data_IF_286842837837
#
_entry.id   IF_286842837837
#
_cell.length_a   1.000
_cell.length_b   1.000
_cell.length_c   1.000
_cell.angle_alpha   90.00
_cell.angle_beta   90.00
_cell.angle_gamma   90.00
#
_symmetry.space_group_name_H-M   'P 1'
#
loop_
_entity.id
_entity.type
_entity.pdbx_description
1 polymer ?
#
# COMPACT_ATOMS: atom_id res chain seq x y z
N UNK A 1 -8.43 8.01 -17.21
CA UNK A 1 -7.54 8.60 -15.57
C UNK A 1 -8.59 8.38 -14.53
N UNK A 2 -8.44 7.62 -13.17
CA UNK A 2 -8.78 7.54 -12.58
C UNK A 2 -8.25 7.80 -11.25
N UNK A 3 -9.21 8.54 -9.93
CA UNK A 3 -8.22 8.53 -8.49
C UNK A 3 -8.33 7.21 -7.70
N UNK A 4 -7.16 7.43 -7.37
CA UNK A 4 -6.99 6.25 -5.75
C UNK A 4 -6.71 7.27 -4.69
N UNK A 5 -7.51 6.15 -3.54
CA UNK A 5 -8.06 7.28 -2.30
C UNK A 5 -6.36 6.92 -1.18
N UNK A 6 -5.78 7.80 -1.21
CA UNK A 6 -5.09 7.91 -0.35
C UNK A 6 -5.12 8.28 0.69
N UNK A 7 -5.46 8.21 2.28
CA UNK A 7 -6.14 8.20 3.79
C UNK A 7 -4.88 8.83 4.66
N UNK A 8 -3.43 8.96 4.60
CA UNK A 8 -2.25 8.88 4.70
C UNK A 8 -2.92 10.23 6.51
N UNK A 9 -3.43 11.27 5.99
CA UNK A 9 -3.92 12.61 6.79
C UNK A 9 -4.80 11.66 8.05
N UNK A 10 -5.53 10.85 7.70
CA UNK A 10 -6.58 10.66 8.12
C UNK A 10 -6.34 9.33 9.17
N UNK A 11 -5.62 8.95 9.68
CA UNK A 11 -4.79 7.99 10.39
C UNK A 11 -3.45 8.51 11.12
N UNK A 12 -2.60 9.24 10.18
CA UNK A 12 -1.72 9.63 10.84
C UNK A 12 -1.68 10.97 12.26
N UNK A 13 -2.18 10.43 13.03
CA UNK A 13 -2.59 11.59 14.52
C UNK A 13 -2.25 12.28 15.12
N UNK A 14 -0.84 11.97 15.04
CA UNK A 14 0.03 12.34 16.07
C UNK A 14 1.00 13.28 14.98
N UNK A 15 0.61 13.80 13.98
CA UNK A 15 1.08 14.86 12.69
C UNK A 15 0.68 16.14 12.79
N UNK A 16 1.20 17.24 13.07
CA UNK A 16 0.96 18.52 13.36
C UNK A 16 -0.36 18.44 13.00
N UNK A 17 -0.03 18.49 11.35
CA UNK A 17 -1.62 18.56 10.24
C UNK A 17 -3.13 17.87 10.56
N UNK A 18 -2.87 17.34 11.47
CA UNK A 18 -3.93 16.32 11.88
C UNK A 18 -5.53 17.19 12.17
N UNK A 19 -5.91 17.97 13.61
CA UNK A 19 -6.88 19.00 13.51
C UNK A 19 -7.32 19.80 12.36
N UNK A 20 -6.32 20.54 11.70
CA UNK A 20 -6.60 21.08 10.45
C UNK A 20 -6.99 20.05 9.22
N UNK A 21 -6.76 18.81 8.99
CA UNK A 21 -7.27 17.54 8.21
C UNK A 21 -8.28 17.69 8.65
N UNK A 22 -8.87 17.42 10.18
CA UNK A 22 -10.05 16.84 10.65
C UNK A 22 -11.50 17.57 10.16
N UNK A 23 -10.94 19.20 10.44
CA UNK A 23 -11.82 20.01 10.36
C UNK A 23 -12.38 20.09 8.84
N UNK A 24 -11.36 19.83 7.94
CA UNK A 24 -11.57 20.17 6.50
C UNK A 24 -12.26 18.81 5.86
N UNK A 25 -11.97 17.79 6.57
CA UNK A 25 -12.61 16.48 6.17
C UNK A 25 -14.14 16.51 6.77
N UNK A 26 -14.44 17.34 7.98
CA UNK A 26 -15.86 17.16 8.28
C UNK A 26 -16.58 18.14 7.77
N UNK A 27 -15.82 19.61 7.13
CA UNK A 27 -16.60 20.50 5.87
C UNK A 27 -16.92 19.70 4.62
N UNK A 28 -16.22 19.35 4.19
CA UNK A 28 -16.32 18.25 2.99
C UNK A 28 -16.89 16.96 2.91
N UNK A 29 -17.25 16.81 4.13
CA UNK A 29 -18.57 15.08 4.74
C UNK A 29 -19.24 15.69 5.07
N UNK A 30 -20.15 16.89 5.29
CA UNK A 30 -20.73 17.80 6.39
C UNK A 30 -21.12 16.88 7.58
N UNK A 31 -20.24 16.68 8.15
CA UNK A 31 -19.87 15.37 9.29
C UNK A 31 -19.30 16.19 10.50
N UNK A 32 -20.10 16.43 11.72
CA UNK A 32 -18.91 17.33 13.16
C UNK A 32 -18.40 16.17 13.59
N UNK A 33 -17.04 16.03 13.59
CA UNK A 33 -15.88 14.45 13.67
C UNK A 33 -15.80 15.03 15.49
N UNK A 34 -16.71 14.43 16.58
CA UNK A 34 -15.99 14.40 17.93
C UNK A 34 -15.85 13.13 18.15
N UNK A 35 -16.08 11.90 17.77
CA UNK A 35 -16.26 10.23 18.15
C UNK A 35 -15.34 9.59 16.77
N UNK A 36 -15.03 8.87 17.42
CA UNK A 36 -14.20 7.30 16.30
C UNK A 36 -15.48 7.48 15.07
N UNK A 37 -16.74 6.94 15.80
CA UNK A 37 -17.91 6.63 14.83
C UNK A 37 -18.33 7.50 13.87
N UNK A 38 -18.02 8.83 14.45
CA UNK A 38 -18.24 10.06 13.14
C UNK A 38 -17.03 10.71 12.49
N UNK A 39 -16.04 10.26 12.95
CA UNK A 39 -14.62 9.82 11.89
C UNK A 39 -15.08 8.66 10.49
N UNK A 40 -16.05 7.61 11.08
CA UNK A 40 -15.93 6.77 9.95
C UNK A 40 -17.34 6.90 9.17
N UNK A 41 -17.72 7.75 9.50
CA UNK A 41 -19.41 8.53 8.85
C UNK A 41 -18.88 9.19 7.83
N UNK A 42 -18.00 10.14 8.02
CA UNK A 42 -17.09 11.17 7.56
C UNK A 42 -16.40 10.38 6.20
N UNK A 43 -15.33 9.32 6.64
CA UNK A 43 -14.51 8.47 5.44
C UNK A 43 -15.29 7.95 4.76
N UNK A 44 -16.59 7.34 4.94
CA UNK A 44 -17.65 6.45 4.08
C UNK A 44 -18.31 7.50 3.14
N UNK A 45 -18.82 8.57 3.28
CA UNK A 45 -19.14 9.65 2.77
C UNK A 45 -18.31 10.03 1.29
N UNK A 46 -16.91 9.88 2.06
CA UNK A 46 -15.21 10.04 1.06
C UNK A 46 -15.49 9.10 0.04
N UNK A 47 -15.13 7.82 0.53
CA UNK A 47 -14.99 6.91 0.00
C UNK A 47 -16.43 6.36 -0.99
N UNK A 48 -17.68 7.00 -0.75
CA UNK A 48 -18.41 6.84 -1.95
C UNK A 48 -18.21 8.04 -2.61
N UNK A 49 -18.48 9.42 -2.56
CA UNK A 49 -17.81 9.75 -3.39
C UNK A 49 -16.84 9.61 -4.35
N UNK A 50 -15.71 8.70 -4.00
CA UNK A 50 -14.21 8.27 -4.39
C UNK A 50 -14.86 7.18 -5.40
N UNK A 51 -16.13 6.46 -4.95
CA UNK A 51 -16.39 5.43 -6.12
C UNK A 51 -17.15 6.12 -7.09
N UNK A 52 -17.99 6.92 -6.83
CA UNK A 52 -19.01 7.73 -7.92
C UNK A 52 -17.85 8.04 -9.04
N UNK A 53 -16.68 8.49 -8.68
CA UNK A 53 -15.88 8.62 -9.55
C UNK A 53 -14.49 7.88 -10.29
N UNK A 54 -15.28 6.73 -9.64
CA UNK A 54 -14.62 5.39 -10.52
C UNK A 54 -13.31 4.68 -10.21
N UNK A 55 -12.86 5.08 -8.40
CA UNK A 55 -11.77 5.00 -7.35
C UNK A 55 -12.07 3.32 -7.67
N UNK A 56 -10.93 2.25 -7.51
CA UNK A 56 -11.07 1.14 -7.53
C UNK A 56 -10.06 0.64 -6.20
N UNK A 57 -9.24 1.50 -6.06
CA UNK A 57 -7.76 1.74 -5.18
C UNK A 57 -7.25 2.26 -4.27
N UNK A 58 -6.93 2.06 -3.10
CA UNK A 58 -6.50 3.02 -1.95
C UNK A 58 -4.90 2.05 -1.95
N UNK A 59 -4.36 3.81 -1.13
CA UNK A 59 -3.11 3.29 -0.83
C UNK A 59 -2.21 4.28 0.45
N UNK A 60 -1.63 3.94 0.79
CA UNK A 60 -1.13 3.94 2.84
C UNK A 60 -0.13 3.98 2.56
N UNK A 61 1.07 5.18 3.24
CA UNK A 61 1.99 5.25 3.42
C UNK A 61 1.99 4.54 4.71
N UNK A 62 2.89 4.11 5.03
CA UNK A 62 3.23 3.18 6.68
C UNK A 62 4.92 3.14 6.96
N UNK A 63 5.48 4.93 7.00
CA UNK A 63 6.53 4.91 7.59
C UNK A 63 7.21 3.99 8.81
N UNK A 64 6.11 3.86 9.97
CA UNK A 64 6.60 2.63 10.47
C UNK A 64 4.94 1.62 10.44
N UNK A 65 5.12 0.41 10.53
CA UNK A 65 3.95 -0.45 11.25
C UNK A 65 3.70 -0.51 12.19
N UNK A 66 2.46 -0.48 12.85
CA UNK A 66 1.79 -0.54 14.31
C UNK A 66 0.73 -1.20 14.82
N UNK A 67 0.48 -1.92 15.45
CA UNK A 67 -0.73 -2.68 16.02
C UNK A 67 -0.86 -2.71 17.17
N UNK A 68 -2.06 -1.76 17.76
CA UNK A 68 -2.51 -2.18 18.97
C UNK A 68 -3.91 -2.18 19.26
N UNK A 69 -5.16 -2.65 19.51
CA UNK A 69 -6.20 -2.78 19.45
C UNK A 69 -6.71 -1.85 20.67
N UNK A 70 -7.99 -0.88 20.62
CA UNK A 70 -8.80 -0.38 21.41
C UNK A 70 -10.03 -0.99 21.42
N UNK A 71 -11.11 -0.15 22.42
CA UNK A 71 -12.29 -0.03 22.41
C UNK A 71 -13.09 1.27 21.57
N UNK A 72 -14.08 1.71 21.40
CA UNK A 72 -14.78 2.74 21.02
C UNK A 72 -14.52 3.65 22.01
N UNK A 73 -14.79 3.42 23.48
CA UNK A 73 -14.62 4.22 24.39
C UNK A 73 -13.00 4.50 24.64
N UNK A 74 -12.32 4.28 23.80
CA UNK A 74 -10.72 4.48 24.56
C UNK A 74 -10.47 4.90 22.99
N UNK A 75 -10.80 4.91 21.72
CA UNK A 75 -10.95 5.59 20.49
C UNK A 75 -11.31 7.15 20.50
N UNK A 76 -12.45 7.22 21.13
CA UNK A 76 -13.12 8.43 21.42
C UNK A 76 -12.11 9.20 22.24
N UNK A 77 -12.12 8.64 23.01
CA UNK A 77 -11.27 9.23 23.94
C UNK A 77 -9.81 10.11 24.12
N UNK A 78 -9.30 9.12 22.62
CA UNK A 78 -8.08 9.75 22.21
C UNK A 78 -7.87 10.73 20.74
N UNK A 79 -9.43 10.38 20.18
CA UNK A 79 -9.62 11.56 19.54
C UNK A 79 -9.82 12.86 19.99
N UNK A 80 -10.64 12.44 21.19
CA UNK A 80 -11.03 13.95 21.91
C UNK A 80 -9.61 14.92 22.20
N UNK A 81 -8.69 14.06 23.02
CA UNK A 81 -7.95 14.39 23.42
C UNK A 81 -6.76 15.21 22.09
N UNK A 82 -6.77 14.71 20.98
CA UNK A 82 -6.03 14.82 19.99
C UNK A 82 -6.48 16.45 19.12
N UNK A 83 -7.75 16.37 19.19
CA UNK A 83 -8.22 17.40 19.01
C UNK A 83 -8.44 18.12 19.73
N UNK A 84 -8.16 18.17 20.91
CA UNK A 84 -7.62 19.48 22.10
C UNK A 84 -6.23 20.24 21.60
N UNK A 85 -5.54 19.49 20.90
CA UNK A 85 -4.22 19.74 21.10
C UNK A 85 -3.43 18.31 21.99
N UNK A 86 -4.08 17.81 22.79
CA UNK A 86 -2.37 17.46 23.61
C UNK A 86 -1.76 16.84 22.73
N UNK A 87 -1.00 16.02 23.07
CA UNK A 87 0.54 14.98 22.62
C UNK A 87 -0.16 13.60 23.33
N UNK A 88 -0.34 12.12 22.24
CA UNK A 88 -0.76 11.01 22.13
C UNK A 88 0.67 10.06 22.62
N UNK A 89 0.59 9.58 23.12
CA UNK A 89 1.67 8.33 23.97
C UNK A 89 1.51 7.51 22.23
N UNK A 90 2.94 6.68 21.50
CA UNK A 90 3.02 5.70 20.91
C UNK A 90 1.64 5.04 21.15
N UNK A 91 1.79 4.07 22.54
CA UNK A 91 0.63 3.27 21.74
C UNK A 91 -0.67 3.79 21.83
N UNK A 92 -0.88 4.59 21.94
CA UNK A 92 -2.88 5.59 21.49
C UNK A 92 -2.44 5.89 20.09
N UNK A 93 -1.15 6.77 19.77
CA UNK A 93 -1.30 6.32 18.36
C UNK A 93 -1.28 5.01 17.53
N UNK A 94 -1.18 4.16 17.49
CA UNK A 94 -0.90 2.44 17.49
C UNK A 94 -2.36 2.04 17.37
N UNK A 95 -3.07 2.37 18.16
CA UNK A 95 -4.30 2.45 18.88
C UNK A 95 -5.41 2.55 17.73
N UNK A 96 -4.77 3.93 17.48
CA UNK A 96 -5.65 4.68 16.31
C UNK A 96 -6.20 4.22 15.27
N UNK A 97 -4.42 4.21 14.73
CA UNK A 97 -4.07 3.82 13.07
C UNK A 97 -4.36 2.72 13.05
N UNK A 98 -4.77 1.51 13.66
CA UNK A 98 -4.55 0.34 13.57
C UNK A 98 -6.23 0.35 13.74
N UNK A 99 -6.75 0.84 14.38
CA UNK A 99 -8.68 1.25 14.51
C UNK A 99 -9.32 1.62 12.60
N UNK A 100 -8.66 2.51 12.42
CA UNK A 100 -8.97 3.48 10.75
C UNK A 100 -8.62 2.35 10.19
N UNK A 101 -7.47 1.79 10.38
CA UNK A 101 -6.71 1.09 9.05
C UNK A 101 -7.44 -0.43 8.81
N UNK A 102 -8.29 -0.98 9.75
CA UNK A 102 -8.64 -2.12 10.14
C UNK A 102 -10.10 -1.90 9.05
N UNK A 103 -10.97 -0.68 9.62
CA UNK A 103 -12.32 0.06 9.52
C UNK A 103 -11.96 0.36 7.84
N UNK A 104 -10.79 0.81 6.98
CA UNK A 104 -10.64 1.32 5.68
C UNK A 104 -10.39 -0.11 5.11
N UNK A 105 -9.97 -1.02 5.51
CA UNK A 105 -9.89 -2.52 5.23
C UNK A 105 -10.95 -3.07 4.61
N UNK A 106 -12.06 -2.92 5.69
CA UNK A 106 -13.41 -3.66 5.55
C UNK A 106 -13.81 -2.90 4.53
N UNK A 107 -13.92 -1.51 4.40
CA UNK A 107 -14.76 -0.52 3.36
C UNK A 107 -14.42 -1.17 1.98
N UNK A 108 -12.66 -1.34 2.01
CA UNK A 108 -12.61 -1.76 0.66
C UNK A 108 -12.67 -2.75 0.37
N UNK A 109 -12.65 -4.33 1.33
CA UNK A 109 -13.19 -5.54 0.66
C UNK A 109 -14.55 -5.47 -0.12
N UNK A 110 -15.69 -4.64 1.02
CA UNK A 110 -16.90 -4.63 0.84
C UNK A 110 -17.60 -3.61 -1.18
N UNK A 111 -16.06 -3.09 -1.39
CA UNK A 111 -16.05 -2.48 -2.20
C UNK A 111 -15.32 -2.91 -3.66
N UNK A 112 -14.90 -3.95 -3.31
CA UNK A 112 -13.59 -5.12 -4.37
C UNK A 112 -12.75 -3.86 -4.90
N UNK A 113 -12.14 -3.23 -3.45
CA UNK A 113 -10.91 -1.95 -4.47
C UNK A 113 -9.45 -3.06 -3.86
N UNK A 114 -8.41 -2.72 -4.17
CA UNK A 114 -7.27 -2.99 -4.36
C UNK A 114 -6.47 -1.85 -3.21
N UNK A 115 -6.28 -2.18 -1.88
CA UNK A 115 -5.62 -1.95 -0.60
C UNK A 115 -3.86 -1.93 -1.50
N UNK A 116 -2.95 -0.55 -0.74
CA UNK A 116 -1.99 -0.94 -1.13
C UNK A 116 -1.18 -0.42 -0.04
N UNK A 117 -0.22 -0.98 0.29
CA UNK A 117 0.87 -0.50 1.49
C UNK A 117 2.30 -0.44 0.89
N UNK A 118 2.44 1.17 1.12
CA UNK A 118 4.57 1.71 0.83
C UNK A 118 4.48 1.52 2.40
N UNK A 119 5.89 0.47 2.51
CA UNK A 119 6.38 0.36 3.88
C UNK A 119 7.35 1.33 4.40
N UNK A 120 7.91 2.14 5.04
CA UNK A 120 9.29 1.85 5.24
C UNK A 120 10.22 3.06 4.90
N UNK A 121 9.15 4.55 4.27
CA UNK A 121 9.94 5.72 4.27
C UNK A 121 10.64 6.24 5.42
N UNK A 122 11.68 6.56 5.63
CA UNK A 122 11.98 7.79 6.69
C UNK A 122 12.08 8.92 6.10
N UNK A 123 11.47 9.62 6.29
CA UNK A 123 11.38 11.32 6.00
C UNK A 123 11.78 12.69 6.57
N UNK A 124 11.60 13.05 5.80
CA UNK A 124 12.06 14.72 6.30
C UNK A 124 13.17 15.01 7.33
N UNK A 125 14.31 14.13 6.92
CA UNK A 125 15.30 14.08 7.50
C UNK A 125 16.78 15.00 7.87
N UNK A 126 16.20 16.14 6.74
CA UNK A 126 16.72 17.25 6.70
C UNK A 126 16.46 18.30 7.47
N UNK A 127 15.63 18.73 8.36
CA UNK A 127 15.26 19.41 9.25
C UNK A 127 15.58 21.00 8.52
N UNK A 128 16.58 21.43 8.50
CA UNK A 128 17.00 22.72 7.82
C UNK A 128 16.43 22.79 6.47
N UNK A 129 16.70 22.22 5.55
CA UNK A 129 15.52 21.96 4.45
C UNK A 129 14.41 21.74 4.72
N UNK A 130 13.94 21.17 5.07
CA UNK A 130 11.86 21.18 5.78
C UNK A 130 11.74 22.51 5.99
N UNK A 131 12.52 22.88 6.87
CA UNK A 131 11.66 24.39 7.34
C UNK A 131 11.86 25.32 5.74
N UNK A 132 12.72 25.31 4.98
CA UNK A 132 12.36 26.25 4.25
C UNK A 132 11.63 25.70 2.85
N UNK A 133 11.66 24.26 2.53
CA UNK A 133 11.86 23.65 1.01
C UNK A 133 9.70 23.25 1.42
N UNK A 134 9.47 22.70 2.56
CA UNK A 134 8.53 21.42 2.83
C UNK A 134 8.72 20.05 2.75
N UNK A 135 7.67 19.03 2.58
CA UNK A 135 7.78 17.80 2.42
C UNK A 135 8.30 17.56 0.84
N UNK A 136 8.48 16.55 0.48
CA UNK A 136 8.91 15.45 -0.68
C UNK A 136 9.45 16.33 -1.82
N UNK A 137 10.29 16.76 -1.07
CA UNK A 137 12.31 17.71 -2.04
C UNK A 137 13.04 16.62 -2.16
N UNK A 138 13.38 15.42 -2.12
CA UNK A 138 14.76 14.36 -1.86
C UNK A 138 15.39 14.68 -0.54
N UNK A 139 14.83 14.61 0.67
CA UNK A 139 15.54 14.36 2.27
C UNK A 139 14.72 13.31 2.81
N UNK A 140 14.06 12.67 2.15
CA UNK A 140 13.57 11.53 2.27
C UNK A 140 14.38 9.65 1.86
N UNK A 141 14.64 9.08 2.86
CA UNK A 141 15.60 7.80 3.20
C UNK A 141 14.44 6.47 3.50
N UNK A 142 15.50 5.15 3.29
CA UNK A 142 14.91 4.32 3.71
C UNK A 142 15.14 3.79 5.45
N UNK A 143 14.12 3.80 5.52
CA UNK A 143 13.57 3.15 7.62
C UNK A 143 14.59 2.14 7.34
N UNK A 144 14.21 1.48 8.48
CA UNK A 144 14.80 0.29 8.84
C UNK A 144 13.92 -0.39 10.27
N UNK A 145 13.00 -0.05 10.97
CA UNK A 145 11.92 -0.71 11.71
C UNK A 145 11.60 -1.79 11.12
N UNK A 146 11.78 -3.34 12.31
CA UNK A 146 11.21 -4.06 11.99
C UNK A 146 9.45 -4.05 11.80
N UNK A 147 9.02 -5.05 10.65
CA UNK A 147 7.30 -4.95 10.32
C UNK A 147 6.98 -5.94 10.61
N UNK A 148 7.07 -6.98 10.55
CA UNK A 148 6.67 -8.65 10.43
C UNK A 148 5.54 -8.70 11.42
N UNK A 149 6.07 -8.46 12.85
CA UNK A 149 5.03 -9.00 13.93
C UNK A 149 3.71 -8.11 13.75
N UNK A 150 4.10 -6.67 13.45
CA UNK A 150 3.02 -5.75 13.56
C UNK A 150 2.17 -5.75 12.40
N UNK A 151 2.74 -5.83 10.60
CA UNK A 151 2.15 -6.16 9.55
C UNK A 151 1.46 -7.89 9.92
N UNK A 152 1.52 -8.30 10.52
CA UNK A 152 1.07 -9.71 10.42
C UNK A 152 -0.37 -9.39 11.57
N UNK A 153 -0.08 -8.72 12.48
CA UNK A 153 -1.16 -8.91 13.17
C UNK A 153 -2.76 -7.70 12.67
N UNK A 154 -1.86 -6.49 12.02
CA UNK A 154 -3.18 -5.79 11.34
C UNK A 154 -3.83 -6.60 10.12
N UNK A 155 -3.04 -7.33 9.25
CA UNK A 155 -3.12 -8.17 8.12
C UNK A 155 -4.32 -9.56 8.73
N UNK A 156 -4.18 -9.92 9.49
CA UNK A 156 -4.60 -10.88 10.77
C UNK A 156 -6.21 -10.23 11.20
N UNK A 157 -6.06 -9.12 11.79
CA UNK A 157 -6.79 -8.69 12.21
C UNK A 157 -8.25 -7.76 11.45
N UNK A 158 -7.77 -7.66 10.09
CA UNK A 158 -8.75 -7.28 8.83
C UNK A 158 -9.24 -8.41 8.03
N UNK A 159 -8.69 -9.32 8.26
CA UNK A 159 -9.22 -10.58 7.62
C UNK A 159 -10.13 -11.96 9.04
N UNK A 160 -10.32 -11.26 9.93
CA UNK A 160 -11.00 -11.97 11.33
C UNK A 160 -12.54 -12.14 10.31
N UNK A 161 -12.90 -11.33 9.53
CA UNK A 161 -14.56 -11.25 8.96
C UNK A 161 -14.62 -12.11 7.64
N UNK A 162 -13.13 -12.46 7.36
CA UNK A 162 -13.18 -12.59 5.97
C UNK A 162 -12.91 -11.06 5.35
N UNK A 163 -12.88 -9.82 5.80
CA UNK A 163 -12.84 -8.36 5.16
C UNK A 163 -11.35 -8.03 4.93
N UNK A 164 -10.35 -8.91 4.39
CA UNK A 164 -9.36 -8.30 4.21
C UNK A 164 -9.36 -8.12 2.64
N UNK A 165 -9.15 -7.01 1.95
CA UNK A 165 -9.22 -6.93 0.66
C UNK A 165 -8.12 -7.01 -0.13
N UNK A 166 -8.39 -7.37 -1.28
CA UNK A 166 -7.08 -7.18 -2.42
C UNK A 166 -5.95 -6.48 -1.63
N UNK A 167 -4.59 -7.23 -1.87
CA UNK A 167 -3.40 -6.00 -1.31
C UNK A 167 -2.31 -5.88 -1.86
N UNK A 168 -1.72 -5.13 -1.86
CA UNK A 168 -0.39 -5.09 -2.45
C UNK A 168 0.29 -4.50 -1.51
N UNK A 169 1.55 -5.57 -0.71
CA UNK A 169 2.63 -4.83 -0.26
C UNK A 169 3.86 -4.25 -0.90
N UNK A 170 4.33 -3.31 -0.26
CA UNK A 170 5.86 -2.76 -1.20
C UNK A 170 6.57 -2.35 0.77
N UNK A 171 8.04 -2.82 0.35
CA UNK A 171 9.07 -1.99 1.28
C UNK A 171 9.95 -1.09 0.47
N UNK A 172 10.47 0.13 1.19
CA UNK A 172 11.49 0.69 1.23
C UNK A 172 12.72 -0.23 1.30
N UNK A 173 12.86 -0.77 2.38
CA UNK A 173 14.07 -1.34 2.57
C UNK A 173 13.75 -2.86 1.73
N UNK A 174 15.17 -3.15 0.68
CA UNK A 174 15.11 -4.31 0.16
C UNK A 174 15.48 -5.48 1.31
N UNK A 175 15.68 -5.49 2.37
CA UNK A 175 15.99 -6.42 3.38
C UNK A 175 14.97 -7.14 3.86
N UNK A 176 13.85 -6.52 3.67
CA UNK A 176 12.34 -7.16 3.49
C UNK A 176 11.37 -7.76 2.06
N UNK A 177 12.22 -7.44 1.82
CA UNK A 177 12.05 -8.55 0.29
C UNK A 177 11.18 -10.02 0.95
N UNK A 178 11.76 -11.00 1.51
CA UNK A 178 11.97 -11.98 2.03
C UNK A 178 10.48 -12.33 2.85
N UNK A 179 10.07 -11.06 3.76
CA UNK A 179 9.81 -10.74 5.02
C UNK A 179 7.92 -10.58 4.12
N UNK A 180 8.02 -9.60 2.96
CA UNK A 180 6.92 -9.42 2.17
C UNK A 180 6.72 -10.58 1.30
N UNK A 181 7.56 -11.16 1.03
CA UNK A 181 7.07 -12.28 -0.19
C UNK A 181 6.96 -13.95 0.80
N UNK A 182 6.91 -14.02 1.82
CA UNK A 182 6.45 -14.96 2.62
C UNK A 182 4.94 -14.68 3.06
N UNK A 183 4.92 -12.90 3.84
CA UNK A 183 4.07 -12.75 4.07
C UNK A 183 2.67 -12.79 3.94
N UNK A 184 2.94 -12.33 2.52
CA UNK A 184 1.13 -12.59 1.09
C UNK A 184 1.03 -13.97 1.46
N UNK A 185 1.91 -15.05 1.16
CA UNK A 185 1.97 -16.24 1.53
C UNK A 185 0.38 -16.90 2.86
N UNK A 186 0.26 -15.97 3.88
CA UNK A 186 -0.43 -16.05 4.66
C UNK A 186 -1.94 -16.08 5.12
N UNK A 187 -2.34 -14.93 3.83
CA UNK A 187 -3.13 -14.38 3.65
C UNK A 187 -4.28 -14.78 2.27
N UNK A 188 -3.37 -15.25 1.21
CA UNK A 188 -4.07 -15.57 -0.32
C UNK A 188 -5.73 -15.79 0.32
N UNK A 189 -6.43 -15.81 -0.60
CA UNK A 189 -7.86 -16.42 -0.93
C UNK A 189 -8.43 -17.20 -1.52
N UNK A 190 -9.81 -17.81 -1.56
CA UNK A 190 -10.27 -18.88 -2.72
C UNK A 190 -10.59 -17.51 -3.83
N UNK A 191 -11.20 -18.18 -5.21
CA UNK A 191 -12.03 -17.01 -6.06
C UNK A 191 -10.73 -16.48 -6.65
N UNK A 192 -9.84 -16.29 -6.50
CA UNK A 192 -8.95 -14.99 -7.05
C UNK A 192 -7.23 -15.29 -6.86
N UNK A 193 -6.57 -15.30 -8.57
CA UNK A 193 -5.43 -16.00 -8.18
C UNK A 193 -4.51 -14.47 -7.96
N UNK A 194 -3.59 -14.80 -6.52
CA UNK A 194 -2.79 -14.08 -6.27
C UNK A 194 -3.54 -12.75 -5.65
N UNK A 195 -4.67 -12.77 -4.80
CA UNK A 195 -5.71 -12.04 -4.18
C UNK A 195 -4.03 -10.64 -3.17
N UNK A 196 -3.40 -11.86 -2.42
CA UNK A 196 -2.20 -10.95 -2.26
C UNK A 196 -0.93 -11.04 -2.79
N UNK A 197 -0.22 -9.55 -3.34
CA UNK A 197 0.89 -9.18 -4.29
C UNK A 197 2.10 -8.48 -3.21
N UNK A 198 2.92 -9.30 -3.91
CA UNK A 198 3.98 -8.59 -3.67
C UNK A 198 4.62 -7.52 -4.76
N UNK A 199 4.33 -6.17 -4.22
CA UNK A 199 4.34 -4.87 -5.34
C UNK A 199 5.99 -5.18 -5.22
N UNK A 200 6.18 -4.35 -7.10
CA UNK A 200 7.41 -3.89 -7.51
C UNK A 200 8.32 -3.47 -6.84
N UNK A 201 9.81 -3.72 -7.09
CA UNK A 201 11.09 -2.69 -6.58
C UNK A 201 10.69 -0.96 -5.75
N UNK A 202 10.00 -0.57 -5.23
CA UNK A 202 9.32 0.81 -4.99
C UNK A 202 10.57 1.91 -5.01
N UNK A 203 10.42 2.52 -5.84
CA UNK A 203 11.29 4.24 -4.90
C UNK A 203 12.98 4.34 -5.19
N UNK A 204 13.27 3.99 -4.24
CA UNK A 204 14.95 3.96 -4.25
C UNK A 204 15.23 2.38 -5.16
N UNK A 205 14.58 1.24 -5.08
CA UNK A 205 14.13 0.10 -5.68
C UNK A 205 13.60 -0.12 -7.36
N UNK A 206 13.11 0.79 -7.40
CA UNK A 206 13.17 1.17 -9.04
C UNK A 206 14.30 1.44 -9.80
N UNK A 207 14.81 0.41 -9.99
CA UNK A 207 16.07 0.74 -10.63
C UNK A 207 16.42 -1.01 -10.81
N UNK A 208 17.27 -1.67 -11.70
CA UNK A 208 17.61 -2.70 -12.50
C UNK A 208 18.39 -3.76 -10.83
N UNK A 209 18.91 -3.45 -9.98
CA UNK A 209 19.07 -4.41 -8.92
C UNK A 209 18.15 -4.66 -7.90
N UNK A 210 17.81 -3.33 -7.99
CA UNK A 210 16.51 -3.64 -6.70
C UNK A 210 14.70 -4.65 -7.77
N UNK A 211 14.57 -4.22 -8.66
CA UNK A 211 13.64 -4.95 -9.84
C UNK A 211 13.83 -6.53 -9.87
N UNK A 212 15.12 -7.00 -10.04
CA UNK A 212 15.55 -8.20 -10.26
C UNK A 212 15.87 -9.14 -8.99
N UNK A 213 16.66 -8.46 -7.89
CA UNK A 213 15.97 -8.86 -6.37
C UNK A 213 14.59 -8.85 -5.86
N UNK A 214 14.22 -8.12 -6.21
CA UNK A 214 12.55 -8.11 -5.52
C UNK A 214 11.64 -9.17 -6.84
N UNK A 215 11.66 -9.26 -7.75
CA UNK A 215 11.03 -10.28 -8.56
C UNK A 215 11.75 -12.11 -8.67
N UNK A 216 12.84 -11.87 -7.87
CA UNK A 216 13.61 -13.16 -7.83
C UNK A 216 12.90 -13.48 -6.12
N UNK A 217 12.81 -13.02 -5.59
CA UNK A 217 11.99 -13.62 -4.62
C UNK A 217 10.74 -13.73 -4.43
N UNK A 218 10.05 -12.99 -5.25
CA UNK A 218 8.40 -12.56 -5.63
C UNK A 218 8.41 -14.52 -6.34
N UNK A 219 9.70 -14.71 -7.25
CA UNK A 219 9.08 -16.04 -8.09
C UNK A 219 9.97 -17.40 -7.30
N UNK A 220 10.70 -16.85 -6.28
CA UNK A 220 11.28 -18.05 -5.55
C UNK A 220 10.22 -18.70 -4.24
N UNK A 221 9.50 -17.83 -3.58
CA UNK A 221 8.64 -17.48 -2.15
C UNK A 221 7.06 -17.71 -2.84
N UNK A 222 6.90 -17.16 -3.71
CA UNK A 222 4.97 -16.76 -4.23
C UNK A 222 5.18 -17.37 -6.28
N UNK A 223 4.37 -16.79 -6.83
CA UNK A 223 3.85 -17.14 -8.09
C UNK A 223 4.30 -15.85 -8.75
N UNK A 224 5.26 -16.04 -9.56
CA UNK A 224 5.40 -14.75 -10.37
C UNK A 224 4.64 -14.45 -11.75
N UNK A 225 4.55 -15.32 -11.95
CA UNK A 225 3.46 -15.38 -13.82
C UNK A 225 1.73 -15.15 -12.66
N UNK A 226 1.48 -14.40 -11.73
CA UNK A 226 0.31 -14.15 -11.02
C UNK A 226 1.09 -12.67 -10.84
N UNK A 227 1.98 -12.13 -10.81
CA UNK A 227 2.77 -10.51 -10.73
C UNK A 227 1.71 -9.78 -11.58
N UNK A 228 0.96 -8.54 -10.62
CA UNK A 228 0.67 -7.45 -11.46
C UNK A 228 1.53 -6.47 -11.73
N UNK A 229 2.46 -6.85 -11.72
CA UNK A 229 3.82 -5.83 -12.54
C UNK A 229 3.71 -4.77 -11.80
N UNK A 230 4.05 -3.68 -12.88
CA UNK A 230 5.08 -2.57 -12.85
C UNK A 230 4.11 -1.40 -12.25
N UNK A 231 4.11 -0.45 -11.70
CA UNK A 231 3.58 1.10 -11.76
C UNK A 231 4.64 1.83 -11.89
N UNK A 232 5.07 3.54 -12.34
CA UNK A 232 5.81 4.75 -12.40
C UNK A 232 5.68 5.06 -11.03
N UNK A 233 4.91 4.98 -9.85
CA UNK A 233 4.52 5.77 -9.02
C UNK A 233 5.99 6.92 -9.57
N UNK A 234 5.51 8.13 -10.56
CA UNK A 234 5.63 9.52 -10.95
C UNK A 234 5.14 10.38 -11.12
N UNK A 235 4.75 11.69 -10.79
CA UNK A 235 4.65 12.71 -11.08
C UNK A 235 5.03 13.29 -12.46
N UNK A 236 5.95 12.33 -13.18
CA UNK A 236 6.18 12.93 -14.81
C UNK A 236 5.54 12.37 -15.63
N UNK A 237 5.42 13.12 -16.41
CA UNK A 237 4.78 12.36 -18.04
C UNK A 237 5.33 11.74 -18.67
N UNK A 238 6.98 11.63 -18.52
CA UNK A 238 8.00 11.18 -19.33
C UNK A 238 8.10 9.73 -18.59
N UNK A 239 7.83 9.05 -17.73
CA UNK A 239 8.06 8.21 -16.72
C UNK A 239 7.78 7.25 -17.14
N UNK A 240 7.06 6.81 -18.30
CA UNK A 240 6.30 5.58 -18.99
C UNK A 240 7.68 4.57 -19.56
N UNK A 241 8.74 5.57 -19.81
CA UNK A 241 10.21 4.54 -20.04
C UNK A 241 10.36 3.59 -18.89
N UNK A 242 10.00 3.59 -17.64
CA UNK A 242 10.07 2.75 -16.43
C UNK A 242 9.61 1.69 -16.76
N UNK A 243 8.43 1.53 -17.49
CA UNK A 243 7.73 0.44 -18.27
C UNK A 243 8.59 -0.49 -19.27
N UNK A 244 9.48 0.63 -20.08
CA UNK A 244 10.03 -0.07 -20.81
C UNK A 244 11.17 -1.53 -20.36
N UNK A 245 11.93 -0.31 -18.94
CA UNK A 245 12.76 -0.73 -18.00
C UNK A 245 12.55 -2.06 -17.80
N UNK A 246 11.47 -1.87 -16.73
CA UNK A 246 11.08 -3.24 -16.56
C UNK A 246 11.06 -4.27 -17.28
N UNK A 247 10.17 -4.19 -18.45
CA UNK A 247 9.78 -5.29 -19.33
C UNK A 247 11.33 -5.92 -19.65
N UNK A 248 12.33 -5.10 -19.74
CA UNK A 248 13.51 -5.60 -20.58
C UNK A 248 14.37 -6.48 -19.55
N UNK A 249 14.21 -5.49 -18.11
CA UNK A 249 14.87 -6.91 -17.15
C UNK A 249 13.76 -8.20 -16.81
N UNK A 250 12.73 -7.56 -16.78
CA UNK A 250 11.98 -9.06 -17.17
C UNK A 250 12.25 -10.26 -18.02
N UNK A 251 12.01 -10.06 -19.38
CA UNK A 251 12.37 -10.51 -20.18
C UNK A 251 13.63 -11.33 -20.16
N UNK A 252 14.48 -10.11 -19.70
CA UNK A 252 16.34 -10.59 -19.76
C UNK A 252 16.53 -11.74 -18.51
N UNK A 253 15.70 -11.80 -17.18
CA UNK A 253 15.41 -12.85 -16.54
C UNK A 253 14.98 -13.90 -17.15
N UNK A 254 13.88 -13.68 -17.54
CA UNK A 254 13.13 -15.11 -18.20
C UNK A 254 13.98 -16.09 -19.06
N UNK A 255 14.91 -15.19 -19.84
CA UNK A 255 15.89 -15.45 -21.01
C UNK A 255 16.80 -16.16 -20.34
N UNK A 256 17.59 -15.98 -18.98
CA UNK A 256 18.37 -16.53 -18.64
C UNK A 256 18.02 -17.80 -17.68
N UNK A 257 16.99 -17.72 -17.30
CA UNK A 257 16.54 -19.25 -16.58
C UNK A 257 16.25 -20.30 -17.62
N UNK A 258 15.84 -19.77 -19.27
CA UNK A 258 15.83 -20.80 -20.25
C UNK A 258 17.12 -21.33 -20.91
N UNK A 259 18.08 -20.16 -21.01
CA UNK A 259 19.49 -20.38 -21.26
C UNK A 259 20.39 -21.70 -20.22
N UNK A 260 19.72 -21.38 -19.31
CA UNK A 260 20.60 -21.95 -18.12
C UNK A 260 19.62 -23.52 -17.95
N UNK A 261 18.69 -23.54 -18.21
CA UNK A 261 17.94 -25.06 -18.27
C UNK A 261 17.31 -25.13 -17.40
N UNK A 262 16.98 -23.71 -16.21
CA UNK A 262 16.23 -23.69 -14.98
C UNK A 262 14.30 -23.53 -15.49
N UNK A 263 14.12 -22.71 -16.81
CA UNK A 263 12.67 -22.81 -17.20
C UNK A 263 12.83 -23.83 -18.70
N UNK A 264 11.75 -24.32 -19.26
CA UNK A 264 11.41 -24.18 -20.57
C UNK A 264 11.54 -23.69 -21.17
N UNK A 265 11.99 -24.08 -22.50
CA UNK A 265 12.19 -23.21 -23.58
C UNK A 265 10.97 -23.38 -24.69
N UNK A 266 9.65 -22.72 -24.03
CA UNK A 266 8.64 -23.01 -24.64
C UNK A 266 8.08 -21.34 -24.51
N UNK A 267 7.84 -20.98 -25.89
CA UNK A 267 7.59 -19.46 -26.13
C UNK A 267 6.23 -18.97 -26.02
N UNK A 268 5.18 -19.99 -26.54
CA UNK A 268 3.62 -19.88 -26.32
C UNK A 268 3.54 -20.13 -24.82
N UNK A 269 3.92 -21.02 -23.53
CA UNK A 269 3.60 -20.76 -22.14
C UNK A 269 4.41 -19.07 -21.47
N UNK A 270 5.44 -19.19 -21.85
CA UNK A 270 6.60 -17.60 -20.98
C UNK A 270 5.61 -16.46 -21.86
N UNK A 271 5.78 -16.23 -23.25
CA UNK A 271 5.55 -15.35 -24.07
C UNK A 271 3.95 -14.69 -23.12
N UNK A 272 2.81 -16.30 -23.01
CA UNK A 272 1.40 -15.27 -22.11
C UNK A 272 2.07 -15.22 -20.64
N UNK A 273 3.68 -15.68 -19.84
CA UNK A 273 3.22 -14.92 -18.84
C UNK A 273 3.67 -13.86 -18.63
N UNK A 274 4.26 -13.21 -19.97
CA UNK A 274 5.47 -12.12 -20.11
C UNK A 274 4.37 -11.46 -20.43
N UNK A 275 3.17 -11.21 -21.19
CA UNK A 275 1.80 -10.77 -21.56
C UNK A 275 1.13 -10.33 -20.41
N UNK A 276 0.89 -11.58 -19.68
CA UNK A 276 0.08 -11.29 -18.38
C UNK A 276 0.88 -10.30 -17.44
N UNK A 277 2.24 -10.25 -17.24
CA UNK A 277 2.98 -9.46 -15.73
C UNK A 277 2.78 -8.10 -16.59
N UNK A 278 3.13 -7.55 -17.69
CA UNK A 278 3.24 -6.63 -18.45
C UNK A 278 1.60 -5.66 -18.79
N UNK A 279 0.59 -6.64 -18.20
CA UNK A 279 -0.80 -5.79 -18.51
C UNK A 279 -1.95 -6.68 -18.02
N UNK A 280 -2.01 -7.93 -18.59
CA UNK A 280 -3.55 -8.59 -18.55
C UNK A 280 -3.70 -8.78 -16.47
N UNK A 281 -2.79 -9.35 -15.86
CA UNK A 281 -2.94 -9.22 -14.30
C UNK A 281 -3.25 -8.13 -13.71
N UNK A 282 -2.62 -7.09 -13.91
CA UNK A 282 -3.06 -5.61 -13.29
C UNK A 282 -4.86 -5.39 -13.83
N UNK A 283 -5.05 -5.78 -15.25
CA UNK A 283 -6.16 -5.56 -15.81
C UNK A 283 -7.44 -6.24 -15.01
N UNK A 284 -6.80 -7.78 -14.60
CA UNK A 284 -7.63 -8.82 -13.97
C UNK A 284 -8.04 -7.80 -12.64
N UNK A 285 -6.74 -8.19 -11.92
CA UNK A 285 -6.25 -7.48 -10.60
C UNK A 285 -7.03 -6.08 -10.09
N UNK A 286 -7.53 -5.05 -11.00
CA UNK A 286 -8.14 -3.89 -10.62
C UNK A 286 -9.12 -3.94 -11.29
N UNK A 287 -9.86 -4.83 -12.30
CA UNK A 287 -11.18 -4.63 -13.03
C UNK A 287 -11.13 -3.75 -13.36
N UNK A 288 -10.18 -3.49 -14.36
CA UNK A 288 -9.82 -2.47 -15.61
C UNK A 288 -10.86 -2.26 -16.49
N UNK A 289 -11.22 -1.46 -16.67
CA UNK A 289 -12.39 -1.51 -18.27
C UNK A 289 -12.05 -0.78 -19.10
N UNK A 290 -11.80 -1.64 -20.01
CA UNK A 290 -11.11 -1.11 -21.24
C UNK A 290 -11.96 -0.31 -22.43
N UNK A 291 -12.12 0.59 -22.60
CA UNK A 291 -13.07 1.27 -23.89
C UNK A 291 -12.83 0.67 -25.56
#
# INVERSE_FOLDING_TARGET
MLPSWRPDKAFNIEQATFNDYMAKLGEVSDTDIRRFADLQTALTKRLDHFAAHGCKVSDHALDVVMFAEANEAELDSILARRLAGETLSEHEVAQFKTAVLVFLGAEYARRGWVQQYHIGALRNNNLRQFKLLGPDVGFDSINDRPMAEELSKLLSKQNEENLLPKTILYCLNPRDNEVLGTMIGNFQGEGMPGKMQFGSGWWFNDQKDGMERQMTQLAQLGLLSRFVGMLTDSRSFLSYTRHEYFRRILCQMIGRWVEAGEAPADINLLGEMVKNICFNNARDYFAIELN
#
